data_IF_749665989197
#
_entry.id   IF_749665989197
#
_cell.length_a   1.000
_cell.length_b   1.000
_cell.length_c   1.000
_cell.angle_alpha   90.00
_cell.angle_beta   90.00
_cell.angle_gamma   90.00
#
_symmetry.space_group_name_H-M   'P 1'
#
loop_
_entity.id
_entity.type
_entity.pdbx_description
1 polymer ?
#
# COMPACT_ATOMS: atom_id res chain seq x y z
N UNK A 1 -15.13 11.75 31.24
CA UNK A 1 -14.41 11.70 29.72
C UNK A 1 -13.36 10.85 29.61
N UNK A 2 -13.13 10.20 28.96
CA UNK A 2 -11.61 9.31 28.51
C UNK A 2 -11.24 10.23 27.74
N UNK A 3 -9.75 10.88 28.11
CA UNK A 3 -8.93 11.22 27.82
C UNK A 3 -7.72 10.75 26.91
N UNK A 4 -8.17 11.19 25.23
CA UNK A 4 -7.43 10.38 24.23
C UNK A 4 -5.69 10.88 24.15
N UNK A 5 -4.64 10.49 24.85
CA UNK A 5 -3.46 10.24 24.67
C UNK A 5 -3.02 10.14 23.42
N UNK A 6 -2.60 10.84 22.49
CA UNK A 6 -2.67 10.37 21.10
C UNK A 6 -0.78 10.40 20.90
N UNK A 7 -0.71 9.83 20.29
CA UNK A 7 1.05 9.46 19.37
C UNK A 7 1.59 10.13 18.86
N UNK A 8 0.87 11.24 17.85
CA UNK A 8 0.69 12.49 17.00
C UNK A 8 -0.28 13.47 17.56
N UNK A 9 0.02 13.85 18.71
CA UNK A 9 -0.84 14.83 18.80
C UNK A 9 -1.04 16.04 18.15
N UNK A 10 0.00 16.50 17.05
CA UNK A 10 0.13 17.62 16.60
C UNK A 10 0.32 17.25 14.57
N UNK A 11 -0.65 16.35 14.57
CA UNK A 11 -1.24 16.04 13.21
C UNK A 11 -2.51 16.36 13.18
N UNK A 12 -2.23 17.98 11.83
CA UNK A 12 -3.47 18.07 11.30
C UNK A 12 -3.84 18.14 10.23
N UNK A 13 -4.45 18.79 9.07
CA UNK A 13 -4.62 18.67 7.74
C UNK A 13 -3.26 18.64 6.91
N UNK A 14 -3.38 17.58 6.10
CA UNK A 14 -1.63 17.97 5.42
C UNK A 14 -1.81 18.92 4.50
N UNK A 15 -1.11 18.93 3.42
CA UNK A 15 -0.52 20.23 2.44
C UNK A 15 -1.25 19.75 1.06
N UNK A 16 -1.69 18.36 0.82
CA UNK A 16 -2.20 17.89 -0.42
C UNK A 16 -3.47 18.22 -0.04
N UNK A 17 -3.93 17.89 0.86
CA UNK A 17 -5.48 17.90 1.24
C UNK A 17 -6.17 19.65 0.97
N UNK A 18 -5.18 20.77 1.51
CA UNK A 18 -4.87 22.08 1.15
C UNK A 18 -5.52 22.57 -0.03
N UNK A 19 -4.29 22.05 -0.67
CA UNK A 19 -4.10 22.09 -1.77
C UNK A 19 -5.03 21.63 -3.13
N UNK A 20 -5.11 20.46 -2.98
CA UNK A 20 -6.66 19.96 -3.59
C UNK A 20 -7.71 20.66 -3.37
N UNK A 21 -8.24 21.29 -2.07
CA UNK A 21 -9.16 22.14 -1.88
C UNK A 21 -9.41 23.08 -2.72
N UNK A 22 -7.93 23.88 -2.66
CA UNK A 22 -8.14 25.59 -3.47
C UNK A 22 -8.11 25.48 -5.25
N UNK A 23 -7.70 24.38 -5.11
CA UNK A 23 -7.25 24.05 -6.96
C UNK A 23 -8.73 23.89 -7.43
N UNK A 24 -9.44 22.81 -7.05
CA UNK A 24 -10.94 22.61 -7.15
C UNK A 24 -12.36 24.55 -6.87
N UNK A 25 -11.52 25.05 -5.79
CA UNK A 25 -12.24 25.94 -5.88
C UNK A 25 -12.18 27.08 -6.69
N UNK A 26 -10.79 27.26 -7.36
CA UNK A 26 -10.43 28.30 -8.52
C UNK A 26 -10.25 27.37 -9.45
N UNK A 27 -10.98 26.45 -10.00
CA UNK A 27 -11.22 25.91 -11.30
C UNK A 27 -10.03 25.54 -11.93
N UNK A 28 -8.70 25.37 -11.30
CA UNK A 28 -7.19 25.36 -11.56
C UNK A 28 -6.63 24.22 -11.82
N UNK A 29 -6.12 23.37 -13.02
CA UNK A 29 -5.18 22.20 -13.32
C UNK A 29 -4.50 21.95 -12.03
N UNK A 30 -4.88 20.85 -11.02
CA UNK A 30 -4.18 20.55 -10.34
C UNK A 30 -2.72 19.44 -10.90
N UNK A 31 -1.47 19.98 -11.35
CA UNK A 31 -0.80 19.18 -11.41
C UNK A 31 -0.33 18.41 -10.53
N UNK A 32 -0.26 18.81 -9.09
CA UNK A 32 0.28 18.38 -7.66
C UNK A 32 -0.20 16.67 -7.40
N UNK A 33 -1.11 16.62 -7.95
CA UNK A 33 -1.76 15.24 -7.72
C UNK A 33 -0.95 13.91 -8.03
N UNK A 34 -1.22 12.76 -7.05
CA UNK A 34 -0.39 11.85 -7.40
C UNK A 34 -0.53 11.13 -8.00
N UNK A 35 -1.61 10.71 -8.28
CA UNK A 35 -2.61 9.61 -9.43
C UNK A 35 -3.15 10.05 -10.54
N UNK A 36 -2.82 8.79 -11.60
CA UNK A 36 -3.04 9.77 -12.91
C UNK A 36 -5.07 9.68 -13.19
N UNK A 37 -4.83 10.29 -14.46
CA UNK A 37 -6.08 10.91 -14.85
C UNK A 37 -6.45 10.33 -15.76
N UNK A 38 -6.05 8.98 -15.97
CA UNK A 38 -6.42 8.38 -16.77
C UNK A 38 -6.80 7.28 -16.29
N UNK A 39 -7.85 5.93 -17.26
CA UNK A 39 -8.16 5.01 -17.14
C UNK A 39 -7.01 3.67 -16.88
N UNK A 40 -7.23 2.84 -15.93
CA UNK A 40 -6.80 1.70 -15.91
C UNK A 40 -6.53 1.11 -17.21
N UNK A 41 -5.06 0.01 -17.90
CA UNK A 41 -5.70 -0.94 -19.26
C UNK A 41 -6.74 -1.51 -18.47
N UNK A 42 -8.02 -1.66 -19.65
CA UNK A 42 -8.91 -2.71 -19.72
C UNK A 42 -8.78 -3.75 -20.08
N UNK A 43 -7.16 -4.71 -19.93
CA UNK A 43 -6.93 -5.77 -19.98
C UNK A 43 -6.36 -6.04 -18.13
N UNK A 44 -6.61 -5.07 -17.78
CA UNK A 44 -6.10 -5.34 -15.96
C UNK A 44 -7.49 -5.47 -15.50
N UNK A 45 -8.37 -4.88 -16.06
CA UNK A 45 -10.05 -4.33 -15.53
C UNK A 45 -10.19 -6.64 -15.54
N UNK A 46 -10.09 -6.57 -17.10
CA UNK A 46 -11.26 -8.25 -17.78
C UNK A 46 -10.60 -8.78 -16.70
N UNK A 47 -8.85 -8.77 -16.31
CA UNK A 47 -7.87 -9.81 -15.28
C UNK A 47 -8.66 -9.82 -14.16
N UNK A 48 -8.74 -8.42 -13.22
CA UNK A 48 -9.54 -8.24 -11.62
C UNK A 48 -10.90 -9.05 -11.86
N UNK A 49 -11.74 -8.61 -12.60
CA UNK A 49 -13.02 -9.33 -12.57
C UNK A 49 -12.78 -10.85 -13.20
N UNK A 50 -11.83 -11.29 -14.03
CA UNK A 50 -12.16 -12.56 -14.03
C UNK A 50 -11.71 -13.27 -12.61
N UNK A 51 -10.92 -13.19 -12.14
CA UNK A 51 -10.68 -13.38 -10.77
C UNK A 51 -11.37 -13.65 -9.49
N UNK A 52 -12.23 -12.55 -9.68
CA UNK A 52 -13.57 -12.14 -8.97
C UNK A 52 -14.42 -13.44 -9.12
N UNK A 53 -14.67 -13.22 -10.62
CA UNK A 53 -15.83 -14.49 -10.87
C UNK A 53 -15.88 -15.67 -10.71
N UNK A 54 -14.36 -16.20 -10.59
CA UNK A 54 -13.95 -17.22 -10.28
C UNK A 54 -13.55 -17.37 -8.50
N UNK A 55 -14.06 -16.82 -8.30
CA UNK A 55 -14.22 -17.07 -6.09
C UNK A 55 -13.20 -16.71 -5.20
N UNK A 56 -11.61 -15.87 -5.98
CA UNK A 56 -10.83 -15.35 -5.49
C UNK A 56 -10.74 -14.56 -4.60
N UNK A 57 -11.77 -14.60 -3.72
CA UNK A 57 -12.81 -13.64 -2.96
C UNK A 57 -12.35 -13.87 -1.06
N UNK A 58 -11.46 -14.66 -1.05
CA UNK A 58 -11.28 -15.38 0.51
C UNK A 58 -9.58 -14.40 1.02
N UNK A 59 -9.42 -14.70 1.88
CA UNK A 59 -8.25 -14.23 2.27
C UNK A 59 -6.75 -14.96 1.38
N UNK A 60 -5.54 -14.01 1.58
CA UNK A 60 -4.91 -14.33 1.33
C UNK A 60 -4.03 -15.52 2.18
N UNK A 61 -2.95 -15.52 2.21
CA UNK A 61 -1.72 -16.03 3.33
C UNK A 61 -1.28 -14.97 3.68
N UNK A 62 -0.67 -14.73 5.14
CA UNK A 62 -0.69 -13.99 5.78
C UNK A 62 0.93 -12.98 5.28
N UNK A 63 1.64 -13.74 4.57
CA UNK A 63 3.34 -13.32 3.74
C UNK A 63 2.74 -12.54 2.42
N UNK A 64 1.11 -12.82 1.74
CA UNK A 64 0.50 -12.25 0.55
C UNK A 64 0.53 -13.60 -0.13
N UNK A 65 -0.34 -13.28 -1.54
CA UNK A 65 -0.47 -14.54 -2.52
C UNK A 65 0.95 -14.50 -2.84
N UNK A 66 1.22 -16.88 -2.76
CA UNK A 66 2.41 -16.84 -3.53
C UNK A 66 2.85 -16.62 -4.64
N UNK A 67 1.79 -16.71 -5.78
CA UNK A 67 2.30 -16.51 -7.18
C UNK A 67 2.93 -15.11 -6.70
N UNK A 68 2.14 -13.97 -6.60
CA UNK A 68 2.73 -12.65 -6.76
C UNK A 68 4.31 -12.20 -5.83
N UNK A 69 4.11 -12.78 -5.11
CA UNK A 69 5.51 -13.09 -4.42
C UNK A 69 6.94 -13.62 -5.22
N UNK A 70 6.62 -15.01 -5.95
CA UNK A 70 7.43 -15.53 -6.87
C UNK A 70 7.30 -14.30 -7.76
N UNK A 71 6.25 -14.07 -8.82
CA UNK A 71 6.22 -12.83 -9.67
C UNK A 71 7.12 -11.89 -9.58
N UNK A 72 7.07 -11.23 -8.09
CA UNK A 72 7.89 -9.77 -7.51
C UNK A 72 8.83 -10.95 -7.59
N UNK A 73 10.00 -11.61 -6.86
CA UNK A 73 11.33 -12.09 -6.92
C UNK A 73 11.80 -12.12 -8.08
N UNK A 74 11.34 -12.62 -9.39
CA UNK A 74 11.42 -13.06 -10.64
C UNK A 74 11.50 -11.55 -11.38
N UNK A 75 10.76 -10.04 -11.44
CA UNK A 75 10.92 -8.89 -11.78
C UNK A 75 12.38 -8.45 -11.08
N UNK A 76 12.00 -8.66 -9.80
CA UNK A 76 13.58 -8.21 -8.91
C UNK A 76 14.85 -8.50 -9.59
N UNK A 77 14.93 -9.99 -9.73
CA UNK A 77 16.11 -10.38 -10.12
C UNK A 77 16.43 -9.95 -11.42
N UNK A 78 15.26 -9.60 -12.73
CA UNK A 78 15.44 -9.14 -13.64
C UNK A 78 15.83 -7.85 -13.86
N UNK A 79 15.11 -6.78 -13.36
CA UNK A 79 15.80 -5.42 -13.08
C UNK A 79 17.07 -5.19 -12.55
N UNK A 80 17.04 -5.92 -11.37
CA UNK A 80 18.31 -5.57 -10.71
C UNK A 80 19.30 -6.68 -10.36
N UNK A 81 19.11 -7.63 -11.02
CA UNK A 81 20.03 -8.72 -10.70
C UNK A 81 19.93 -9.15 -8.90
N UNK A 82 18.93 -8.92 -8.60
CA UNK A 82 18.54 -9.46 -7.11
C UNK A 82 18.28 -10.51 -6.76
N UNK A 83 18.90 -11.80 -6.40
CA UNK A 83 18.34 -13.26 -6.05
C UNK A 83 17.69 -12.81 -4.80
N UNK A 84 15.96 -12.46 -4.65
CA UNK A 84 15.32 -12.38 -3.83
C UNK A 84 14.53 -14.33 -3.32
N UNK A 85 14.53 -14.85 -2.06
CA UNK A 85 13.41 -15.78 -2.29
C UNK A 85 11.70 -15.25 -1.95
N UNK A 86 10.94 -15.72 -2.70
CA UNK A 86 9.61 -15.24 -2.63
C UNK A 86 9.53 -15.85 -0.70
N UNK A 87 9.33 -16.58 -0.09
CA UNK A 87 8.78 -17.08 1.19
C UNK A 87 9.36 -16.23 2.58
N UNK A 88 11.05 -15.54 2.22
CA UNK A 88 11.41 -15.14 3.19
C UNK A 88 11.90 -13.52 3.09
N UNK A 89 11.82 -12.85 1.73
CA UNK A 89 12.14 -12.03 1.78
C UNK A 89 11.22 -11.01 0.90
N UNK A 90 10.07 -11.43 1.03
CA UNK A 90 8.72 -10.83 0.47
C UNK A 90 7.92 -10.79 1.03
N UNK A 91 7.43 -10.06 1.15
CA UNK A 91 5.73 -9.97 2.07
C UNK A 91 4.91 -8.45 1.29
N UNK A 92 3.91 -9.15 1.22
CA UNK A 92 2.65 -8.20 0.22
C UNK A 92 1.85 -6.94 1.22
N UNK A 93 1.72 -6.19 1.02
CA UNK A 93 1.23 -5.25 1.74
C UNK A 93 0.04 -3.85 0.99
N UNK A 94 -0.98 -3.68 1.96
CA UNK A 94 -2.09 -2.15 0.98
C UNK A 94 -1.58 -1.70 0.91
N UNK A 95 -0.23 -1.54 -0.47
CA UNK A 95 0.11 -0.41 -0.70
C UNK A 95 1.49 0.28 -0.07
N UNK A 96 2.24 1.42 -0.46
CA UNK A 96 3.53 1.02 -0.17
C UNK A 96 3.55 2.11 1.17
N UNK A 97 2.14 2.94 1.27
CA UNK A 97 2.28 3.69 2.74
C UNK A 97 2.29 2.60 3.59
N UNK A 98 1.60 1.93 3.62
CA UNK A 98 1.27 0.62 4.78
C UNK A 98 2.75 0.14 4.85
N UNK A 99 3.92 -0.43 3.61
CA UNK A 99 5.01 -0.80 4.00
C UNK A 99 5.84 -0.64 4.74
N UNK A 100 6.07 1.17 3.95
CA UNK A 100 6.51 2.28 4.84
C UNK A 100 6.39 2.63 6.22
N UNK A 101 5.20 2.22 6.60
CA UNK A 101 4.64 2.28 8.00
C UNK A 101 5.34 1.16 8.93
N UNK A 102 4.81 -0.04 8.33
CA UNK A 102 5.13 -1.40 8.80
C UNK A 102 6.61 -1.23 9.21
N UNK A 103 7.92 -1.40 8.13
CA UNK A 103 8.73 -1.29 8.14
C UNK A 103 9.67 0.01 9.56
N UNK A 104 8.92 1.02 9.20
CA UNK A 104 9.46 1.75 10.21
C UNK A 104 9.36 1.49 12.01
N UNK A 105 7.75 1.01 11.93
CA UNK A 105 6.95 0.74 13.41
C UNK A 105 7.84 -0.72 13.57
N UNK A 106 8.17 -1.50 12.86
CA UNK A 106 9.10 -2.72 13.83
C UNK A 106 10.06 -2.68 13.74
N UNK A 107 11.06 -1.95 13.36
CA UNK A 107 12.62 -2.06 13.65
C UNK A 107 12.78 -0.46 14.83
N UNK A 108 11.89 -0.26 15.56
CA UNK A 108 11.72 0.52 16.77
C UNK A 108 12.30 0.45 18.05
N UNK A 109 13.01 0.36 18.74
CA UNK A 109 13.21 0.03 20.00
C UNK A 109 12.09 0.30 20.66
N UNK A 110 11.18 -0.11 21.45
CA UNK A 110 9.93 -0.38 22.32
C UNK A 110 9.02 -0.36 22.03
N UNK A 111 8.27 -0.96 21.30
CA UNK A 111 6.59 -1.51 21.12
C UNK A 111 6.67 -2.89 20.52
N UNK A 112 7.52 -4.04 21.24
CA UNK A 112 7.54 -5.69 20.67
C UNK A 112 6.19 -6.05 20.94
N UNK A 113 5.12 -5.56 20.83
CA UNK A 113 3.72 -5.66 20.93
C UNK A 113 2.45 -5.82 20.10
N UNK A 114 2.75 -4.78 19.15
CA UNK A 114 2.11 -4.74 17.83
C UNK A 114 2.15 -5.70 16.60
N UNK A 115 1.78 -7.22 17.28
CA UNK A 115 1.34 -8.10 16.34
C UNK A 115 0.52 -7.91 15.33
N UNK A 116 1.10 -6.70 14.12
CA UNK A 116 0.04 -6.48 12.99
C UNK A 116 -0.54 -7.81 12.75
N UNK A 117 -1.80 -8.29 13.12
CA UNK A 117 -2.58 -8.44 13.00
C UNK A 117 -3.91 -7.65 12.08
N UNK A 118 -4.00 -7.69 10.58
CA UNK A 118 -5.23 -7.34 9.61
C UNK A 118 -5.37 -7.84 8.62
N UNK A 119 -6.07 -9.20 8.16
CA UNK A 119 -7.40 -9.34 8.02
C UNK A 119 -7.37 -8.65 6.47
#
# INVERSE_FOLDING_TARGET
MVSINSKLPQVGTNIFTVMSSLAAEYNAVNLGQGFPDFMMSEELIALVNKAMQKGYNQYAHMAGYSLLRERIAEKCNALYGSNLNADTDITITPGGTYAIYTAFTTCRKGNRSQQFYFV
#
